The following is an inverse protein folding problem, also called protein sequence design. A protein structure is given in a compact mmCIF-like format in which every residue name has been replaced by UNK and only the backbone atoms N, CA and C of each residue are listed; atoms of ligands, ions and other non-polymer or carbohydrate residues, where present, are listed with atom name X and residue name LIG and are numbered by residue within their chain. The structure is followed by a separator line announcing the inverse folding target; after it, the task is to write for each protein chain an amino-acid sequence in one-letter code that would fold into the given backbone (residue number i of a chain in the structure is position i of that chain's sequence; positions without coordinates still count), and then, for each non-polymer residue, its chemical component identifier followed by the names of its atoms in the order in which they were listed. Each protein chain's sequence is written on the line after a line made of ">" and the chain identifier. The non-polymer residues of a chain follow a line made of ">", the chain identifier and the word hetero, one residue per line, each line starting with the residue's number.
data_IF_636881834301
#
_entry.id   IF_636881834301
#
_cell.length_a   1.000
_cell.length_b   1.000
_cell.length_c   1.000
_cell.angle_alpha   90.00
_cell.angle_beta   90.00
_cell.angle_gamma   90.00
#
_symmetry.space_group_name_H-M   'P 1'
#
loop_
_entity.id
_entity.type
_entity.pdbx_description
1 polymer ?
#
# COMPACT_ATOMS: atom_id res chain seq x y z
N UNK A 1 -13.70 2.78 17.59
CA UNK A 1 -12.69 3.06 16.78
C UNK A 1 -12.49 1.80 15.63
N UNK A 2 -12.95 2.03 14.67
CA UNK A 2 -12.95 0.66 13.61
C UNK A 2 -11.36 0.38 13.33
N UNK A 3 -11.40 -0.64 13.51
CA UNK A 3 -9.48 -1.55 13.27
C UNK A 3 -9.35 -1.53 11.74
N UNK A 4 -8.52 -0.56 11.86
CA UNK A 4 -7.82 -0.28 10.60
C UNK A 4 -7.36 -1.64 9.94
N UNK A 5 -8.00 -1.77 8.35
CA UNK A 5 -8.05 -3.22 8.05
C UNK A 5 -6.92 -3.44 7.42
N UNK A 6 -5.76 -4.38 7.74
CA UNK A 6 -4.92 -4.79 7.56
C UNK A 6 -4.70 -5.28 5.99
N UNK A 7 -3.94 -5.12 4.91
CA UNK A 7 -2.83 -5.24 3.58
C UNK A 7 -2.29 -6.05 4.09
N UNK A 8 -1.93 -6.84 2.92
CA UNK A 8 -1.22 -7.78 2.77
C UNK A 8 -0.30 -7.96 1.12
N UNK A 9 1.21 -8.76 1.26
CA UNK A 9 1.83 -8.47 0.13
C UNK A 9 1.77 -10.18 0.03
N UNK A 10 1.70 -11.09 -1.18
CA UNK A 10 1.82 -12.44 -1.50
C UNK A 10 3.73 -12.91 -1.46
N UNK A 11 3.88 -11.75 -2.00
CA UNK A 11 5.60 -11.57 -2.12
C UNK A 11 6.60 -10.47 -1.81
N UNK A 12 7.82 -10.69 -1.84
CA UNK A 12 8.50 -9.96 -0.98
C UNK A 12 9.10 -8.46 -1.97
N UNK A 13 8.69 -9.36 -3.82
CA UNK A 13 8.65 -8.48 -5.15
C UNK A 13 7.51 -7.88 -5.56
N UNK A 14 6.55 -8.07 -4.58
CA UNK A 14 4.99 -7.30 -5.05
C UNK A 14 5.33 -5.88 -4.99
N UNK A 15 4.97 -4.93 -5.49
CA UNK A 15 4.44 -3.49 -5.41
C UNK A 15 3.47 -3.39 -4.55
N UNK A 16 2.22 -3.84 -4.64
CA UNK A 16 1.08 -3.86 -4.24
C UNK A 16 0.47 -4.46 -3.10
N UNK A 17 0.15 -4.22 -2.59
CA UNK A 17 -0.93 -4.85 -1.00
C UNK A 17 -2.27 -4.53 -1.28
N UNK A 18 -2.81 -5.83 -0.93
CA UNK A 18 -4.32 -5.53 -0.98
C UNK A 18 -5.09 -6.24 0.47
N UNK A 19 -6.18 -5.56 0.39
CA UNK A 19 -6.70 -6.25 1.73
C UNK A 19 -7.06 -7.83 1.58
N UNK A 20 -6.91 -8.64 2.90
CA UNK A 20 -7.37 -9.92 2.45
C UNK A 20 -8.93 -10.35 1.81
N UNK A 21 -9.66 -9.83 2.04
CA UNK A 21 -11.20 -10.06 1.06
C UNK A 21 -11.14 -9.93 -0.51
N UNK A 22 -9.64 -9.60 -0.74
CA UNK A 22 -9.41 -9.37 -2.54
C UNK A 22 -8.58 -10.79 -2.73
N UNK A 23 -8.16 -11.65 -2.02
CA UNK A 23 -7.58 -12.65 -2.59
C UNK A 23 -8.52 -13.93 -2.93
N UNK A 24 -9.09 -14.32 -3.63
CA UNK A 24 -9.36 -15.47 -4.26
C UNK A 24 -9.06 -16.79 -3.46
N UNK A 25 -9.18 -17.78 -2.90
CA UNK A 25 -9.20 -19.12 -2.13
C UNK A 25 -8.11 -19.79 -3.08
N UNK A 26 -8.16 -19.62 -4.49
CA UNK A 26 -7.02 -20.40 -5.86
C UNK A 26 -5.39 -19.68 -5.36
N UNK A 27 -5.79 -17.76 -4.78
CA UNK A 27 -4.61 -17.00 -4.55
C UNK A 27 -4.18 -17.65 -3.56
N UNK A 28 -4.74 -17.65 -2.20
CA UNK A 28 -3.94 -18.69 -1.28
C UNK A 28 -3.77 -19.34 -0.83
N UNK A 29 -4.10 -20.23 -1.65
CA UNK A 29 -3.67 -22.01 -1.71
C UNK A 29 -2.21 -21.98 -2.50
N UNK A 30 -2.15 -20.97 -3.45
CA UNK A 30 -0.79 -20.79 -4.12
C UNK A 30 0.80 -20.83 -3.05
N UNK A 31 -0.26 -19.72 -2.71
CA UNK A 31 0.72 -19.37 -1.22
C UNK A 31 0.84 -20.42 0.43
N UNK A 32 -0.08 -21.46 0.38
CA UNK A 32 0.21 -21.99 1.55
C UNK A 32 -0.72 -20.98 2.37
N UNK A 33 -1.60 -19.80 2.19
CA UNK A 33 -1.97 -19.32 2.69
C UNK A 33 -1.29 -17.85 4.16
N UNK A 34 0.20 -18.39 3.44
CA UNK A 34 0.88 -17.16 3.93
C UNK A 34 1.35 -15.98 2.90
N UNK A 35 1.02 -14.70 3.46
CA UNK A 35 1.20 -13.54 3.08
C UNK A 35 2.29 -12.43 3.85
N UNK A 36 2.43 -11.96 3.40
CA UNK A 36 3.34 -11.09 4.14
C UNK A 36 2.71 -9.79 4.49
N UNK A 37 2.15 -8.86 6.09
CA UNK A 37 1.52 -8.20 6.46
C UNK A 37 2.40 -6.76 5.71
N UNK A 38 1.55 -5.93 5.68
CA UNK A 38 1.88 -4.33 5.11
C UNK A 38 1.95 -3.20 6.49
N UNK A 39 3.05 -2.67 6.56
CA UNK A 39 3.28 -2.17 7.52
C UNK A 39 3.27 -0.86 7.02
N UNK A 40 2.38 0.39 7.75
CA UNK A 40 2.20 1.72 6.53
C UNK A 40 3.99 2.43 7.13
N UNK A 41 4.12 3.08 6.14
CA UNK A 41 5.40 3.77 5.84
C UNK A 41 5.31 4.84 7.40
N UNK A 42 6.44 5.13 8.10
CA UNK A 42 6.37 5.73 9.11
C UNK A 42 6.70 7.48 8.52
N UNK A 43 6.70 7.70 7.25
CA UNK A 43 7.00 8.90 6.58
C UNK A 43 8.32 9.57 6.48
N UNK A 44 9.19 8.38 6.96
CA UNK A 44 10.51 8.95 7.00
C UNK A 44 11.45 8.46 5.75
N UNK A 45 11.26 7.55 5.10
CA UNK A 45 12.35 6.95 4.20
C UNK A 45 12.46 7.68 3.09
N UNK A 46 11.20 9.35 2.78
CA UNK A 46 12.00 9.93 2.10
C UNK A 46 11.19 10.58 0.09
N UNK A 47 10.41 8.50 0.72
CA UNK A 47 9.73 8.57 -1.16
C UNK A 47 8.20 8.46 -1.07
N UNK A 48 7.48 8.82 -1.65
CA UNK A 48 5.56 8.61 -1.88
C UNK A 48 5.77 8.15 -3.08
N UNK A 49 4.33 6.68 -2.87
CA UNK A 49 3.95 6.55 -4.35
C UNK A 49 2.99 7.88 -4.84
N UNK A 50 3.40 7.70 -5.92
CA UNK A 50 2.62 8.27 -6.94
C UNK A 50 1.37 7.63 -7.60
N UNK A 51 0.35 7.90 -7.61
CA UNK A 51 -0.52 7.01 -8.19
C UNK A 51 -0.52 7.98 -9.92
N UNK A 52 -0.48 8.65 -9.93
CA UNK A 52 0.07 9.30 -11.31
C UNK A 52 0.58 8.61 -12.57
N UNK A 53 1.81 8.40 -11.75
CA UNK A 53 2.77 7.74 -12.52
C UNK A 53 2.71 6.23 -12.39
N UNK A 54 2.17 5.79 -11.33
CA UNK A 54 2.28 4.52 -10.63
C UNK A 54 3.82 3.64 -10.12
N UNK A 55 4.32 5.00 -9.60
CA UNK A 55 5.70 4.30 -8.75
C UNK A 55 5.89 5.10 -8.11
N UNK A 56 6.83 4.50 -6.73
CA UNK A 56 7.38 5.42 -5.95
C UNK A 56 8.48 6.44 -6.14
N UNK A 57 7.98 7.81 -5.92
CA UNK A 57 8.79 8.91 -6.20
C UNK A 57 9.81 9.62 -5.16
N UNK A 58 10.57 10.30 -5.19
CA UNK A 58 11.26 10.95 -4.15
C UNK A 58 10.40 12.44 -3.28
N UNK A 59 10.25 12.43 -2.25
CA UNK A 59 9.16 13.18 -1.59
C UNK A 59 9.22 14.52 -1.79
N UNK A 60 10.67 14.91 -2.00
CA UNK A 60 10.98 16.26 -2.24
C UNK A 60 10.51 16.62 -3.84
N UNK A 61 9.96 15.78 -4.19
CA UNK A 61 9.88 16.44 -5.97
C UNK A 61 8.11 16.38 -5.74
N UNK A 62 7.74 15.86 -5.00
CA UNK A 62 6.24 15.80 -4.81
C UNK A 62 5.89 17.03 -4.25
N UNK A 63 5.97 18.51 -4.74
CA UNK A 63 6.11 19.76 -4.15
C UNK A 63 5.21 20.36 -5.60
N UNK A 64 3.99 21.30 -5.26
CA UNK A 64 3.05 22.08 -6.00
C UNK A 64 3.94 23.16 -7.03
N UNK A 65 5.01 23.38 -6.51
CA UNK A 65 6.43 24.52 -7.73
C UNK A 65 6.97 23.29 -8.53
N UNK A 66 7.21 22.21 -7.93
CA UNK A 66 7.85 21.24 -9.56
C UNK A 66 7.47 20.21 -9.89
N UNK A 67 5.94 19.86 -9.34
CA UNK A 67 5.75 18.92 -10.21
C UNK A 67 4.66 19.25 -10.99
N UNK A 68 4.48 19.00 -12.10
CA UNK A 68 3.45 19.39 -13.29
C UNK A 68 2.64 18.82 -13.21
N UNK A 69 2.13 17.74 -12.58
CA UNK A 69 0.95 16.77 -12.22
C UNK A 69 0.38 17.07 -10.67
N UNK A 70 0.62 17.91 -10.17
CA UNK A 70 0.63 18.47 -9.20
C UNK A 70 -1.27 18.60 -8.70
N UNK A 71 -2.13 17.95 -8.49
CA UNK A 71 -3.51 18.68 -8.38
C UNK A 71 -3.91 18.40 -6.61
N UNK A 72 -4.02 19.74 -6.17
CA UNK A 72 -5.01 19.07 -4.93
C UNK A 72 -6.65 19.71 -5.07
N UNK A 73 -7.49 19.17 -4.65
CA UNK A 73 -8.93 19.31 -4.92
C UNK A 73 -9.03 20.58 -4.34
N UNK A 74 -9.13 21.28 -3.61
CA UNK A 74 -8.92 23.01 -3.28
C UNK A 74 -8.04 23.58 -3.47
N UNK A 75 -7.33 23.56 -4.17
CA UNK A 75 -5.57 24.65 -4.73
C UNK A 75 -5.06 24.27 -3.25
N UNK A 76 -5.44 24.04 -2.07
CA UNK A 76 -4.64 23.93 -0.78
C UNK A 76 -4.05 22.58 -0.11
N UNK A 77 -3.12 22.23 0.67
CA UNK A 77 -3.22 20.27 1.10
C UNK A 77 -2.76 19.63 0.34
N UNK A 78 -2.54 18.52 0.82
CA UNK A 78 -1.81 17.34 -0.07
C UNK A 78 -2.36 17.43 -1.62
N UNK A 79 -0.91 16.74 -2.55
CA UNK A 79 -1.68 15.94 -3.96
C UNK A 79 -2.75 15.17 -3.91
N UNK A 80 -3.69 15.25 -4.64
CA UNK A 80 -4.67 14.21 -4.97
C UNK A 80 -4.21 12.81 -5.11
N UNK A 81 -2.95 13.00 -6.23
CA UNK A 81 -1.90 11.55 -6.68
C UNK A 81 -1.37 11.32 -5.62
N UNK A 82 -0.64 11.51 -4.38
CA UNK A 82 0.04 10.97 -3.55
C UNK A 82 -0.82 9.74 -2.75
N UNK A 83 -0.33 8.60 -2.86
CA UNK A 83 -0.40 8.03 -2.14
C UNK A 83 -0.13 7.12 -0.94
N UNK A 84 -0.66 6.15 0.04
CA UNK A 84 0.13 5.83 0.71
C UNK A 84 0.82 4.52 0.54
N UNK A 85 1.94 4.19 1.18
CA UNK A 85 3.25 3.47 1.55
C UNK A 85 3.20 2.45 1.90
N UNK A 86 3.22 1.71 2.32
CA UNK A 86 3.47 0.23 2.59
C UNK A 86 5.39 -0.13 2.69
N UNK A 87 5.81 -1.11 3.56
CA UNK A 87 6.78 -1.70 3.59
C UNK A 87 6.40 -2.91 3.86
N UNK A 88 6.52 -4.44 3.28
CA UNK A 88 7.10 -5.45 3.57
C UNK A 88 7.50 -5.66 5.11
N UNK A 89 6.02 -6.43 5.66
CA UNK A 89 6.60 -6.55 7.40
C UNK A 89 6.81 -7.89 7.39
N UNK A 90 5.77 -8.77 8.64
CA UNK A 90 6.58 -10.02 8.60
C UNK A 90 5.53 -10.98 7.94
N UNK A 91 6.07 -12.20 7.60
CA UNK A 91 5.22 -13.04 6.85
C UNK A 91 4.44 -13.87 7.55
N UNK A 92 3.31 -13.74 8.06
CA UNK A 92 2.24 -14.37 8.58
C UNK A 92 1.22 -15.29 7.79
N UNK A 93 0.67 -16.58 8.59
CA UNK A 93 -0.51 -17.47 8.00
C UNK A 93 -1.94 -16.63 8.25
N UNK A 94 -2.67 -16.64 7.65
CA UNK A 94 -3.89 -15.88 7.38
C UNK A 94 -5.23 -16.81 7.03
N UNK A 95 -5.10 -18.32 7.17
CA UNK A 95 -5.79 -19.18 7.00
C UNK A 95 -6.76 -18.96 7.86
N UNK A 96 -6.90 -18.52 8.98
CA UNK A 96 -8.00 -18.69 9.80
C UNK A 96 -9.07 -17.79 10.16
N UNK A 97 -8.50 -16.25 9.53
CA UNK A 97 -8.61 -14.76 9.19
C UNK A 97 -9.53 -15.16 7.74
N UNK A 98 -9.08 -15.55 6.88
CA UNK A 98 -10.04 -15.89 5.74
C UNK A 98 -10.95 -16.55 5.45
N UNK A 99 -10.84 -17.92 6.73
CA UNK A 99 -12.37 -18.88 6.63
C UNK A 99 -12.89 -17.95 7.33
N UNK A 100 -12.65 -16.74 8.29
CA UNK A 100 -13.98 -15.71 8.95
C UNK A 100 -14.70 -14.73 8.03
N UNK A 101 -14.04 -14.26 6.77
CA UNK A 101 -14.55 -13.19 6.05
C UNK A 101 -16.24 -14.00 5.74
#
# INVERSE_FOLDING_TARGET
>A
MTKEEKLYFTSIDDTFCQELKHYSKEDLEEFNYNLIEAEPDDGKSGFIWCSYKGECVEKYECKKSECPYYKSKSGRGKCQNKGSLYWHGKKINVRSEFERL
#
